data_IF_886587774750
#
_entry.id   IF_886587774750
#
_cell.length_a   1.000
_cell.length_b   1.000
_cell.length_c   1.000
_cell.angle_alpha   90.00
_cell.angle_beta   90.00
_cell.angle_gamma   90.00
#
_symmetry.space_group_name_H-M   'P 1'
#
loop_
_entity.id
_entity.type
_entity.pdbx_description
1 polymer ?
#
# COMPACT_ATOMS: atom_id res chain seq x y z
N UNK A 1 -19.77 15.95 -4.37
CA UNK A 1 -19.74 15.74 -4.34
C UNK A 1 -19.98 14.81 -5.68
N UNK A 2 -19.60 15.21 -6.12
CA UNK A 2 -19.85 14.32 -6.40
C UNK A 2 -19.51 13.01 -6.62
N UNK A 3 -19.06 12.35 -6.77
CA UNK A 3 -18.48 11.89 -6.93
C UNK A 3 -19.30 10.39 -6.69
N UNK A 4 -20.45 10.61 -6.38
CA UNK A 4 -21.19 9.06 -6.08
C UNK A 4 -22.26 8.66 -7.09
N UNK A 5 -21.39 8.66 -8.30
CA UNK A 5 -22.45 7.79 -9.50
C UNK A 5 -21.89 6.68 -9.49
N UNK A 6 -21.97 5.86 -9.11
CA UNK A 6 -21.33 4.25 -9.35
C UNK A 6 -20.23 4.43 -9.61
N UNK A 7 -19.08 5.53 -9.47
CA UNK A 7 -17.64 4.80 -9.72
C UNK A 7 -16.74 4.16 -8.44
N UNK A 8 -16.22 3.40 -8.86
CA UNK A 8 -15.32 3.23 -7.03
C UNK A 8 -14.75 4.35 -6.54
N UNK A 9 -14.91 3.97 -5.31
CA UNK A 9 -14.01 5.38 -4.57
C UNK A 9 -12.70 5.34 -4.55
N UNK A 10 -11.82 6.41 -4.31
CA UNK A 10 -10.32 6.37 -4.15
C UNK A 10 -9.80 7.23 -3.90
N UNK A 11 -9.23 7.72 -3.10
CA UNK A 11 -8.10 8.63 -2.44
C UNK A 11 -7.13 8.85 -3.30
N UNK A 12 -6.57 9.72 -3.15
CA UNK A 12 -5.31 10.04 -3.87
C UNK A 12 -4.37 10.93 -3.28
N UNK A 13 -3.19 10.72 -2.64
CA UNK A 13 -2.26 10.90 -1.61
C UNK A 13 -1.26 11.55 -2.81
N UNK A 14 -1.16 13.09 -3.02
CA UNK A 14 -0.21 13.62 -3.80
C UNK A 14 0.98 13.67 -3.01
N UNK A 15 2.06 13.90 -4.28
CA UNK A 15 3.75 13.96 -3.80
C UNK A 15 4.04 14.85 -3.02
N UNK A 16 2.98 15.96 -2.51
CA UNK A 16 3.73 17.37 -2.22
C UNK A 16 2.93 16.94 -0.59
N UNK A 17 2.27 15.80 -0.27
CA UNK A 17 1.26 15.77 1.12
C UNK A 17 2.20 14.72 2.27
N UNK A 18 1.97 15.16 3.52
CA UNK A 18 2.67 14.23 4.09
C UNK A 18 1.50 13.65 5.36
N UNK A 19 1.36 12.87 5.72
CA UNK A 19 0.46 12.29 6.93
C UNK A 19 1.09 11.56 8.11
N UNK A 20 0.52 12.10 9.28
CA UNK A 20 1.41 10.98 10.14
C UNK A 20 -0.31 10.84 11.22
N UNK A 21 -0.22 9.43 11.44
CA UNK A 21 -1.65 9.26 12.19
C UNK A 21 -1.97 7.68 11.32
N UNK A 22 -3.26 7.76 12.14
CA UNK A 22 -3.54 6.41 11.07
C UNK A 22 -4.48 6.94 10.43
N UNK A 23 -5.50 5.97 9.20
CA UNK A 23 -6.54 6.17 7.68
C UNK A 23 -6.97 5.06 7.70
N UNK A 24 -7.95 5.40 8.19
CA UNK A 24 -9.47 3.93 7.87
C UNK A 24 -10.17 4.88 6.80
N UNK A 25 -10.35 3.99 5.56
CA UNK A 25 -11.14 4.35 4.81
C UNK A 25 -12.50 2.97 4.33
N UNK A 26 -13.27 3.42 3.57
CA UNK A 26 -14.08 2.14 2.89
C UNK A 26 -13.66 2.65 1.31
N UNK A 27 -12.43 2.90 0.75
CA UNK A 27 -12.31 3.18 -0.43
C UNK A 27 -10.64 2.54 -0.58
N UNK A 28 -10.49 2.61 -2.76
CA UNK A 28 -8.93 2.71 -2.38
C UNK A 28 -8.50 3.74 -2.39
N UNK A 29 -6.99 3.27 -1.66
CA UNK A 29 -5.68 4.72 -1.77
C UNK A 29 -4.45 4.29 -2.53
N UNK A 30 -4.50 5.88 -3.03
CA UNK A 30 -3.49 5.66 -4.14
C UNK A 30 -2.83 6.80 -3.26
N UNK A 31 -0.98 6.35 -3.12
CA UNK A 31 -0.06 7.04 -2.19
C UNK A 31 0.93 7.53 -3.06
N UNK A 32 1.44 8.93 -2.87
CA UNK A 32 2.17 9.36 -3.98
C UNK A 32 3.18 10.22 -2.96
N UNK A 33 2.62 10.51 -1.79
CA UNK A 33 3.43 11.27 -0.84
C UNK A 33 3.82 10.75 0.11
N UNK A 34 3.77 10.94 1.56
CA UNK A 34 4.48 10.38 2.67
C UNK A 34 3.30 10.01 3.40
N UNK A 35 3.28 8.86 3.94
CA UNK A 35 2.46 8.68 5.09
C UNK A 35 3.46 7.48 6.02
N UNK A 36 3.19 8.25 7.74
CA UNK A 36 3.62 7.19 8.65
C UNK A 36 2.47 6.79 9.24
N UNK A 37 2.24 5.69 9.83
CA UNK A 37 1.43 5.36 10.67
C UNK A 37 0.36 4.34 10.38
N UNK A 38 -1.28 3.89 10.74
CA UNK A 38 -1.18 2.67 9.81
C UNK A 38 -2.22 2.98 8.78
N UNK A 39 -2.65 1.81 8.52
CA UNK A 39 -3.79 2.06 6.98
C UNK A 39 -4.51 1.07 7.04
N UNK A 40 -5.69 1.46 7.29
CA UNK A 40 -7.28 -0.06 7.47
C UNK A 40 -7.93 0.48 6.68
N UNK A 41 -7.69 -0.51 5.22
CA UNK A 41 -8.92 -0.46 3.96
C UNK A 41 -9.30 -1.77 4.03
N UNK A 42 -9.41 -2.85 4.58
CA UNK A 42 -9.58 -4.29 4.88
C UNK A 42 -9.63 -4.70 3.34
N UNK A 43 -11.42 -4.33 2.54
CA UNK A 43 -11.72 -4.61 1.49
C UNK A 43 -11.41 -4.04 0.33
N UNK A 44 -10.23 -3.16 0.51
CA UNK A 44 -10.14 -2.48 -1.20
C UNK A 44 -8.56 -2.54 -1.02
N UNK A 45 -8.08 -1.57 -2.01
CA UNK A 45 -6.71 -1.81 -2.73
C UNK A 45 -5.95 -0.63 -2.25
N UNK A 46 -4.48 -1.02 -2.03
CA UNK A 46 -3.89 0.11 -1.68
C UNK A 46 -2.62 -0.02 -2.89
N UNK A 47 -2.06 1.35 -3.30
CA UNK A 47 -1.32 1.42 -4.65
C UNK A 47 -0.35 2.66 -3.94
N UNK A 48 1.03 1.92 -3.94
CA UNK A 48 1.86 2.99 -3.26
C UNK A 48 2.55 3.52 -4.54
N UNK A 49 2.59 4.45 -5.04
CA UNK A 49 3.16 5.17 -6.29
C UNK A 49 4.65 5.48 -6.55
N UNK A 50 5.27 5.24 -7.24
CA UNK A 50 6.72 5.36 -7.40
C UNK A 50 7.37 6.60 -6.56
N UNK A 51 6.82 7.55 -6.37
CA UNK A 51 7.49 8.78 -5.46
C UNK A 51 6.28 8.81 -3.97
N UNK A 52 5.99 7.62 -3.29
CA UNK A 52 5.31 7.18 -2.49
C UNK A 52 6.33 6.71 -1.68
N UNK A 53 6.13 7.01 -0.02
CA UNK A 53 6.92 6.26 1.01
C UNK A 53 6.04 6.10 2.03
N UNK A 54 5.84 5.17 2.92
CA UNK A 54 4.78 4.27 4.07
C UNK A 54 5.82 4.05 4.69
N UNK A 55 5.57 4.54 5.72
CA UNK A 55 6.20 3.67 7.37
C UNK A 55 5.08 3.39 8.36
N UNK A 56 4.52 1.88 8.51
CA UNK A 56 4.04 1.61 9.43
C UNK A 56 3.28 0.38 9.20
N UNK A 57 1.97 0.00 9.32
CA UNK A 57 1.42 -0.87 8.64
C UNK A 57 -0.29 -0.50 8.03
N UNK A 58 -0.11 -1.80 7.31
CA UNK A 58 -1.37 -1.73 6.41
C UNK A 58 -2.08 -3.19 6.38
N UNK A 59 -3.35 -3.24 6.53
CA UNK A 59 -4.24 -3.96 6.15
C UNK A 59 -5.18 -3.55 4.94
N UNK A 60 -4.79 -4.26 4.24
CA UNK A 60 -5.88 -4.27 2.81
C UNK A 60 -6.23 -5.55 1.86
N UNK A 61 -6.95 -5.22 1.10
CA UNK A 61 -7.21 -6.60 0.26
C UNK A 61 -6.09 -6.94 -0.29
N UNK A 62 -5.95 -6.03 -1.56
CA UNK A 62 -4.58 -6.14 -2.20
C UNK A 62 -3.58 -5.21 -2.15
N UNK A 63 -2.32 -5.13 -2.65
CA UNK A 63 -1.06 -3.72 -2.17
C UNK A 63 -0.29 -4.22 -3.13
N UNK A 64 -0.10 -2.86 -4.22
CA UNK A 64 0.75 -3.06 -5.03
C UNK A 64 1.80 -1.93 -4.70
N UNK A 65 3.10 -2.17 -4.67
CA UNK A 65 4.29 -1.25 -4.20
C UNK A 65 5.04 -0.91 -5.36
N UNK A 66 5.19 -0.02 -5.69
CA UNK A 66 6.21 1.13 -6.96
C UNK A 66 7.30 2.05 -5.96
N UNK A 67 6.76 2.23 -5.05
CA UNK A 67 8.05 3.07 -3.85
C UNK A 67 8.32 2.58 -2.75
N UNK A 68 8.77 3.32 -2.32
CA UNK A 68 9.07 3.11 -0.95
C UNK A 68 8.29 2.56 -0.11
N UNK A 69 8.60 1.06 1.23
CA UNK A 69 7.84 0.88 2.19
C UNK A 69 8.63 0.48 3.07
N UNK A 70 8.30 0.73 4.65
CA UNK A 70 8.86 0.00 5.32
C UNK A 70 7.89 -0.14 6.35
N UNK A 71 7.60 -1.46 7.07
CA UNK A 71 6.91 -2.22 8.04
C UNK A 71 5.95 -3.52 7.29
N UNK A 72 4.65 -3.36 8.05
CA UNK A 72 4.10 -4.37 7.89
C UNK A 72 3.14 -4.10 6.97
N UNK A 73 2.98 -5.42 6.07
CA UNK A 73 1.52 -5.51 5.51
C UNK A 73 0.85 -6.69 5.60
N UNK A 74 -0.53 -6.78 5.89
CA UNK A 74 -1.85 -7.68 6.25
C UNK A 74 -2.52 -7.36 5.02
N UNK A 75 -2.20 -8.29 4.10
CA UNK A 75 -2.83 -7.96 2.77
C UNK A 75 -3.59 -9.77 2.61
N UNK A 76 -4.91 -9.28 2.49
CA UNK A 76 -6.25 -10.93 2.51
C UNK A 76 -5.81 -11.77 0.74
N UNK A 77 -5.42 -10.43 -0.01
CA UNK A 77 -5.41 -10.98 -1.45
C UNK A 77 -3.91 -11.20 -1.91
N UNK A 78 -3.31 -10.16 -2.82
CA UNK A 78 -1.99 -10.00 -3.16
C UNK A 78 -0.96 -9.27 -2.99
N UNK A 79 0.26 -9.45 -2.88
CA UNK A 79 0.66 -8.23 -2.76
C UNK A 79 1.64 -8.47 -3.74
N UNK A 80 1.70 -7.34 -4.56
CA UNK A 80 2.71 -6.95 -6.25
C UNK A 80 3.76 -5.77 -5.28
N UNK A 81 5.29 -6.26 -5.68
CA UNK A 81 6.11 -5.72 -5.44
C UNK A 81 7.08 -5.20 -6.74
N UNK A 82 6.71 -3.76 -7.04
CA UNK A 82 7.25 -3.57 -8.89
C UNK A 82 8.50 -3.80 -9.15
N UNK A 83 9.34 -3.77 -9.92
CA UNK A 83 10.54 -3.49 -10.34
C UNK A 83 11.34 -2.30 -9.67
N UNK A 84 10.71 -1.50 -9.85
CA UNK A 84 11.06 0.34 -8.88
C UNK A 84 10.76 0.13 -7.43
N UNK A 85 10.49 -0.81 -6.87
CA UNK A 85 9.84 -0.53 -5.48
C UNK A 85 10.85 -0.81 -4.67
N UNK A 86 11.17 -0.60 -3.57
CA UNK A 86 11.59 -0.79 -2.15
C UNK A 86 11.04 -0.88 -1.23
N UNK A 87 10.95 -2.67 -0.44
CA UNK A 87 10.27 -3.02 0.31
C UNK A 87 11.22 -3.19 1.40
N UNK A 88 11.05 -3.21 3.31
CA UNK A 88 11.81 -3.90 4.05
C UNK A 88 10.89 -4.12 5.53
N UNK A 89 10.46 -4.99 5.83
CA UNK A 89 9.92 -5.31 6.49
C UNK A 89 8.74 -6.49 6.49
N UNK A 90 8.01 -6.38 6.94
CA UNK A 90 7.40 -8.08 7.00
C UNK A 90 5.62 -8.13 6.09
N UNK A 91 5.85 -9.29 5.71
CA UNK A 91 4.43 -9.60 4.74
C UNK A 91 3.55 -10.32 5.22
N UNK A 92 2.40 -10.45 5.41
CA UNK A 92 1.38 -11.23 5.45
C UNK A 92 0.65 -11.40 4.58
N UNK A 93 0.05 -12.26 3.89
CA UNK A 93 -0.45 -12.43 2.61
C UNK A 93 -0.86 -13.75 1.87
N UNK A 94 -1.91 -13.82 1.10
CA UNK A 94 -2.51 -15.07 0.32
C UNK A 94 -1.52 -15.27 -0.85
N UNK A 95 -0.80 -14.38 -1.19
CA UNK A 95 -0.12 -14.57 -2.66
C UNK A 95 0.70 -13.08 -2.99
N UNK A 96 2.16 -12.90 -3.22
CA UNK A 96 3.26 -12.30 -3.52
C UNK A 96 3.81 -12.42 -4.78
N UNK A 97 3.92 -11.44 -5.61
CA UNK A 97 4.87 -11.26 -6.57
C UNK A 97 5.98 -10.14 -6.06
N UNK A 98 6.98 -10.29 -6.72
CA UNK A 98 8.31 -9.83 -7.16
C UNK A 98 8.87 -9.44 -8.23
N UNK A 99 8.63 -8.21 -8.57
CA UNK A 99 9.74 -8.43 -9.92
C UNK A 99 10.93 -8.73 -10.17
N UNK A 100 11.79 -8.76 -10.93
CA UNK A 100 13.05 -8.67 -10.85
C UNK A 100 13.33 -7.22 -11.12
N UNK A 101 14.55 -7.11 -10.10
CA UNK A 101 14.85 -5.80 -9.85
C UNK A 101 14.63 -4.83 -8.81
N UNK A 102 13.22 -5.45 -7.73
CA UNK A 102 13.16 -4.64 -6.85
C UNK A 102 13.82 -4.70 -5.74
N UNK A 103 13.87 -4.09 -4.77
CA UNK A 103 14.75 -4.71 -3.18
C UNK A 103 13.67 -4.57 -2.75
N UNK A 104 14.03 -6.14 -2.33
CA UNK A 104 13.22 -6.93 -0.96
C UNK A 104 13.71 -7.47 -0.19
N UNK A 105 13.77 -6.52 0.92
CA UNK A 105 14.40 -7.34 2.15
C UNK A 105 12.95 -7.72 3.37
N UNK A 106 12.83 -8.57 3.30
CA UNK A 106 11.22 -9.25 4.26
C UNK A 106 10.85 -10.36 4.44
N UNK A 107 10.41 -10.32 5.63
CA UNK A 107 9.42 -11.87 5.82
C UNK A 107 8.66 -12.05 5.44
N UNK A 108 8.26 -12.75 4.71
CA UNK A 108 7.20 -13.18 3.62
C UNK A 108 6.50 -14.54 4.76
N UNK A 109 5.43 -14.54 4.80
CA UNK A 109 4.37 -15.03 5.65
C UNK A 109 3.09 -15.63 4.65
N UNK A 110 2.96 -16.73 4.04
CA UNK A 110 1.66 -17.23 3.06
C UNK A 110 0.83 -17.96 3.72
N UNK A 111 -0.23 -17.68 3.76
CA UNK A 111 -1.45 -18.24 4.54
C UNK A 111 -2.96 -17.76 4.09
#
# INVERSE_FOLDING_TARGET
>A
MGSGNGQEKKTAISNSTSIVGNIKAEEHLIINGTVKGNIEIKDYDLFLGPNGRFEGEVHAQNVRIRGHMRGEINATGKVEITQEADFSGKIKSNSISVDKGAYFDASVNLG
#
